data_IF_904238634341
#
_entry.id   IF_904238634341
#
_cell.length_a   1.000
_cell.length_b   1.000
_cell.length_c   1.000
_cell.angle_alpha   90.00
_cell.angle_beta   90.00
_cell.angle_gamma   90.00
#
_symmetry.space_group_name_H-M   'P 1'
#
loop_
_entity.id
_entity.type
_entity.pdbx_description
1 polymer ?
#
# COMPACT_ATOMS: atom_id res chain seq x y z
N UNK A 1 -16.16 25.16 23.27
CA UNK A 1 -15.42 24.45 22.42
C UNK A 1 -14.11 23.63 23.27
N UNK A 2 -13.63 25.07 24.43
CA UNK A 2 -12.25 24.10 24.97
C UNK A 2 -12.46 22.69 25.33
N UNK A 3 -13.29 22.68 26.16
CA UNK A 3 -13.65 21.14 26.92
C UNK A 3 -14.16 20.15 26.34
N UNK A 4 -14.58 20.30 24.82
CA UNK A 4 -14.90 19.00 23.77
C UNK A 4 -13.62 18.23 23.96
N UNK A 5 -13.84 17.23 23.68
CA UNK A 5 -13.11 15.98 23.12
C UNK A 5 -12.48 16.14 21.98
N UNK A 6 -11.70 15.81 21.51
CA UNK A 6 -10.68 15.83 19.96
C UNK A 6 -11.49 15.71 19.38
N UNK A 7 -12.30 14.50 19.19
CA UNK A 7 -13.43 14.04 18.23
C UNK A 7 -14.79 14.83 18.21
N UNK A 8 -14.89 15.30 18.94
CA UNK A 8 -16.32 17.04 19.45
C UNK A 8 -15.64 17.52 18.30
N UNK A 9 -14.57 18.30 18.62
CA UNK A 9 -13.98 19.64 18.32
C UNK A 9 -13.79 19.04 16.81
N UNK A 10 -13.30 18.04 16.15
CA UNK A 10 -13.19 17.69 14.79
C UNK A 10 -14.21 17.64 13.75
N UNK A 11 -15.58 16.93 14.84
CA UNK A 11 -17.00 17.05 14.51
C UNK A 11 -17.53 18.26 14.65
N UNK A 12 -17.46 19.45 14.82
CA UNK A 12 -17.43 20.70 14.81
C UNK A 12 -16.56 21.64 13.74
N UNK A 13 -15.56 21.66 13.43
CA UNK A 13 -15.19 21.72 11.92
C UNK A 13 -15.65 21.43 11.40
N UNK A 14 -15.97 19.58 10.94
CA UNK A 14 -16.40 19.44 9.86
C UNK A 14 -18.01 20.36 9.70
N UNK A 15 -18.70 20.20 10.99
CA UNK A 15 -19.91 21.03 10.80
C UNK A 15 -19.91 22.51 10.24
N UNK A 16 -18.93 22.83 10.77
CA UNK A 16 -18.30 23.90 9.96
C UNK A 16 -17.83 24.37 8.54
N UNK A 17 -17.17 23.63 8.09
CA UNK A 17 -16.81 23.47 6.85
C UNK A 17 -18.06 23.01 5.57
N UNK A 18 -19.05 23.14 6.16
CA UNK A 18 -20.13 22.56 5.62
C UNK A 18 -21.45 23.27 5.38
N UNK A 19 -21.30 24.36 6.37
CA UNK A 19 -22.20 25.63 6.32
C UNK A 19 -21.77 26.76 5.24
N UNK A 20 -23.03 26.85 4.53
CA UNK A 20 -22.91 27.87 3.07
C UNK A 20 -22.96 26.26 1.82
N UNK A 21 -23.42 25.34 2.01
CA UNK A 21 -22.95 24.59 0.78
C UNK A 21 -22.05 24.53 0.00
N UNK A 22 -20.57 24.92 0.39
CA UNK A 22 -19.81 24.84 -0.61
C UNK A 22 -19.26 24.00 -1.68
N UNK A 23 -18.89 24.05 -2.96
CA UNK A 23 -18.64 23.33 -3.55
C UNK A 23 -17.39 22.09 -3.31
N UNK A 24 -16.37 22.77 -2.68
CA UNK A 24 -15.22 22.31 -2.61
C UNK A 24 -14.83 22.37 -0.84
N UNK A 25 -14.41 21.41 -0.12
CA UNK A 25 -14.38 21.10 1.07
C UNK A 25 -12.96 20.73 1.50
N UNK A 26 -12.10 21.59 2.18
CA UNK A 26 -10.80 20.95 2.36
C UNK A 26 -10.46 20.51 3.89
N UNK A 27 -10.10 19.27 4.04
CA UNK A 27 -9.81 18.98 5.41
C UNK A 27 -8.12 18.61 6.23
N UNK A 28 -7.83 19.46 6.95
CA UNK A 28 -6.41 19.19 7.04
C UNK A 28 -6.54 18.01 8.20
N UNK A 29 -5.57 16.97 8.06
CA UNK A 29 -5.49 15.71 8.84
C UNK A 29 -6.81 15.62 9.85
N UNK A 30 -7.84 14.64 8.96
CA UNK A 30 -9.26 15.11 9.63
C UNK A 30 -9.52 13.91 11.08
N UNK A 31 -9.01 12.72 10.73
CA UNK A 31 -8.62 11.66 11.61
C UNK A 31 -7.41 11.61 12.55
N UNK A 32 -6.46 12.64 12.50
CA UNK A 32 -4.97 12.58 13.75
C UNK A 32 -5.82 12.88 15.04
N UNK A 33 -5.39 11.83 15.72
CA UNK A 33 -5.66 11.43 17.19
C UNK A 33 -6.88 11.23 17.67
N UNK A 34 -7.40 10.62 16.80
CA UNK A 34 -9.06 9.79 17.56
C UNK A 34 -9.00 8.56 17.36
N UNK A 35 -9.88 7.54 18.31
CA UNK A 35 -9.73 6.50 18.64
C UNK A 35 -10.41 5.76 17.35
N UNK A 36 -10.16 4.36 16.66
CA UNK A 36 -10.35 3.81 16.01
C UNK A 36 -12.14 3.76 15.53
N UNK A 37 -13.00 3.93 16.59
CA UNK A 37 -14.24 4.17 16.73
C UNK A 37 -14.63 5.12 15.97
N UNK A 38 -14.26 6.78 16.61
CA UNK A 38 -14.27 7.93 15.81
C UNK A 38 -13.79 7.58 14.63
N UNK A 39 -12.53 7.38 13.96
CA UNK A 39 -11.90 7.28 12.74
C UNK A 39 -13.07 6.79 11.80
N UNK A 40 -13.57 5.39 12.03
CA UNK A 40 -14.75 4.80 11.14
C UNK A 40 -16.14 6.33 11.06
N UNK A 41 -16.79 6.78 12.13
CA UNK A 41 -17.56 7.49 12.32
C UNK A 41 -17.22 8.58 11.38
N UNK A 42 -16.09 9.54 11.35
CA UNK A 42 -15.78 10.02 10.47
C UNK A 42 -15.14 10.25 8.90
N UNK A 43 -15.00 8.78 8.63
CA UNK A 43 -14.69 8.69 7.45
C UNK A 43 -15.79 8.26 6.84
N UNK A 44 -16.96 7.81 7.52
CA UNK A 44 -18.33 7.66 6.98
C UNK A 44 -19.00 8.67 6.70
N UNK A 45 -18.74 9.78 7.60
CA UNK A 45 -18.98 11.26 7.33
C UNK A 45 -18.59 11.67 6.57
N UNK A 46 -17.55 12.22 5.37
CA UNK A 46 -16.47 12.39 4.61
C UNK A 46 -17.26 11.66 3.53
N UNK A 47 -17.53 10.42 3.22
CA UNK A 47 -18.27 9.73 2.03
C UNK A 47 -19.39 10.40 2.09
N UNK A 48 -20.27 10.73 2.98
CA UNK A 48 -21.54 11.33 2.56
C UNK A 48 -21.37 12.56 2.38
N UNK A 49 -20.81 13.25 2.38
CA UNK A 49 -20.23 14.81 1.92
C UNK A 49 -19.58 14.46 0.91
N UNK A 50 -18.75 14.05 0.46
CA UNK A 50 -18.40 13.66 -1.06
C UNK A 50 -19.22 13.22 -1.92
N UNK A 51 -20.43 12.86 -1.56
CA UNK A 51 -22.03 12.78 -3.08
C UNK A 51 -22.17 13.86 -3.16
N UNK A 52 -21.62 14.93 -2.29
CA UNK A 52 -22.30 16.41 -3.00
C UNK A 52 -21.66 17.38 -3.07
N UNK A 53 -20.41 17.05 -2.62
CA UNK A 53 -19.02 17.91 -2.48
C UNK A 53 -17.86 17.35 -2.83
N UNK A 54 -16.80 18.29 -3.50
CA UNK A 54 -15.66 17.78 -3.93
C UNK A 54 -14.49 18.07 -2.53
N UNK A 55 -14.56 16.97 -2.21
CA UNK A 55 -13.87 17.03 -0.50
C UNK A 55 -12.17 16.32 -1.01
N UNK A 56 -11.50 17.26 -0.60
CA UNK A 56 -9.92 17.36 -0.38
C UNK A 56 -9.43 16.95 0.97
N UNK A 57 -8.66 15.90 1.31
CA UNK A 57 -7.91 16.31 2.48
C UNK A 57 -6.83 15.30 2.60
N UNK A 58 -5.86 16.14 3.48
CA UNK A 58 -4.64 15.31 3.86
C UNK A 58 -4.62 14.23 4.96
N UNK A 59 -3.61 13.57 5.25
CA UNK A 59 -3.08 12.77 5.50
C UNK A 59 -1.83 12.00 5.19
N UNK A 60 -1.32 11.71 6.21
CA UNK A 60 -0.04 10.35 6.68
C UNK A 60 -0.25 8.92 6.92
N UNK A 61 -1.59 9.15 7.05
CA UNK A 61 -2.05 7.63 7.37
C UNK A 61 -2.25 7.24 5.95
N UNK A 62 -1.87 6.40 5.26
CA UNK A 62 -1.82 5.79 3.82
C UNK A 62 -3.01 4.92 3.66
N UNK A 63 -3.01 4.13 4.76
CA UNK A 63 -4.23 2.97 5.10
C UNK A 63 -5.94 3.78 4.86
N UNK A 64 -5.55 5.24 5.59
CA UNK A 64 -6.75 5.72 5.38
C UNK A 64 -7.41 6.53 4.08
N UNK A 65 -6.36 6.81 3.85
CA UNK A 65 -6.41 7.54 2.23
C UNK A 65 -6.86 6.55 1.09
N UNK A 66 -6.42 5.47 1.57
CA UNK A 66 -7.15 4.00 0.81
C UNK A 66 -8.47 3.83 0.69
N UNK A 67 -9.03 3.83 1.93
CA UNK A 67 -10.24 3.62 2.20
C UNK A 67 -11.02 4.56 1.92
N UNK A 68 -10.91 6.04 1.70
CA UNK A 68 -11.58 7.49 1.66
C UNK A 68 -12.24 8.03 0.20
N UNK A 69 -10.39 7.67 -0.40
CA UNK A 69 -10.19 8.81 -1.54
C UNK A 69 -10.98 7.85 -2.93
N UNK A 70 -10.89 8.25 -3.67
CA UNK A 70 -11.35 7.81 -5.01
C UNK A 70 -9.81 7.94 -6.17
N UNK A 71 -9.14 9.02 -5.46
CA UNK A 71 -8.48 10.13 -6.26
C UNK A 71 -6.82 10.21 -5.28
N UNK A 72 -5.73 10.17 -5.99
CA UNK A 72 -4.99 10.57 -4.34
C UNK A 72 -3.66 11.25 -5.34
N UNK A 73 -3.45 12.22 -4.53
CA UNK A 73 -1.90 12.88 -5.14
C UNK A 73 -1.17 12.65 -4.25
N UNK A 74 -0.10 12.57 -4.84
CA UNK A 74 1.72 12.49 -3.59
C UNK A 74 2.12 13.52 -3.87
N UNK A 75 2.70 14.33 -2.78
CA UNK A 75 3.42 15.23 -3.08
C UNK A 75 4.79 15.00 -2.25
N UNK A 76 6.08 15.06 -2.37
CA UNK A 76 7.06 15.12 -2.04
C UNK A 76 8.08 16.21 -2.59
N UNK A 77 9.01 17.25 -1.32
CA UNK A 77 10.15 18.14 -1.46
C UNK A 77 9.56 19.00 -2.36
N UNK A 78 7.67 19.11 -2.10
CA UNK A 78 6.83 20.38 -2.77
C UNK A 78 6.68 20.15 -4.05
N UNK A 79 6.66 19.56 -4.58
CA UNK A 79 6.48 18.45 -6.27
C UNK A 79 5.40 17.77 -6.45
N UNK A 80 4.44 17.74 -7.15
CA UNK A 80 3.59 16.29 -7.25
C UNK A 80 4.16 15.46 -8.08
N UNK A 81 4.40 14.49 -7.30
CA UNK A 81 5.25 13.32 -7.79
C UNK A 81 4.55 12.05 -8.42
N UNK A 82 3.25 11.63 -8.05
CA UNK A 82 2.08 10.98 -8.01
C UNK A 82 0.71 11.64 -8.18
N UNK A 83 -0.06 10.92 -9.49
CA UNK A 83 -1.75 11.71 -9.48
C UNK A 83 -2.38 10.67 -9.91
N UNK A 84 -3.21 9.76 -9.55
CA UNK A 84 -3.86 8.62 -10.14
C UNK A 84 -5.10 8.11 -9.13
N UNK A 85 -5.73 7.23 -9.49
CA UNK A 85 -6.98 6.23 -8.78
C UNK A 85 -5.90 5.76 -7.90
N UNK A 86 -6.65 5.18 -6.87
CA UNK A 86 -5.33 4.33 -5.57
C UNK A 86 -5.13 2.52 -6.86
N UNK A 87 -6.17 2.39 -7.50
CA UNK A 87 -6.28 0.84 -8.44
C UNK A 87 -5.05 1.34 -8.92
N UNK A 88 -4.93 2.75 -9.91
CA UNK A 88 -3.90 2.63 -11.35
C UNK A 88 -2.60 2.98 -10.36
N UNK A 89 -2.50 3.68 -9.16
CA UNK A 89 -1.32 3.61 -8.83
C UNK A 89 -0.67 2.45 -8.23
N UNK A 90 -1.65 1.54 -7.45
CA UNK A 90 -1.15 0.09 -7.43
C UNK A 90 -0.59 -0.82 -8.38
N UNK A 91 -1.45 -0.22 -9.84
CA UNK A 91 -0.89 -1.15 -10.93
C UNK A 91 -0.06 -1.05 -11.49
N UNK A 92 0.33 0.77 -11.83
CA UNK A 92 1.92 0.76 -12.14
C UNK A 92 2.54 0.57 -11.49
N UNK A 93 2.76 -0.05 -9.97
CA UNK A 93 3.97 -0.29 -9.34
C UNK A 93 3.86 -1.70 -9.51
N UNK A 94 2.24 -2.99 -9.91
CA UNK A 94 2.19 -3.99 -10.03
C UNK A 94 2.84 -5.09 -10.76
N UNK A 95 3.60 -4.38 -11.56
CA UNK A 95 4.96 -5.45 -12.40
C UNK A 95 5.76 -5.53 -11.65
N UNK A 96 5.72 -5.49 -10.13
CA UNK A 96 6.90 -5.60 -9.10
C UNK A 96 5.96 -6.65 -7.84
N UNK A 97 4.65 -7.20 -8.33
CA UNK A 97 4.00 -8.26 -7.43
C UNK A 97 4.93 -9.22 -6.61
N UNK A 98 5.68 -8.66 -5.25
CA UNK A 98 6.18 -10.16 -4.84
C UNK A 98 5.40 -11.20 -4.89
N UNK A 99 5.79 -13.02 -4.96
CA UNK A 99 4.89 -13.80 -4.36
C UNK A 99 5.68 -14.06 -3.40
N UNK A 100 4.91 -14.18 -2.36
CA UNK A 100 5.21 -15.36 -1.47
C UNK A 100 4.90 -16.72 -1.12
N UNK A 101 6.13 -17.43 -1.09
CA UNK A 101 5.75 -18.92 -0.77
C UNK A 101 6.18 -19.33 0.75
N UNK A 102 5.80 -20.26 1.09
CA UNK A 102 5.80 -20.38 2.96
C UNK A 102 5.92 -22.63 2.10
N UNK A 103 6.94 -23.30 2.81
CA UNK A 103 6.96 -24.54 2.28
C UNK A 103 8.14 -24.71 3.60
N UNK A 104 7.64 -26.57 4.31
CA UNK A 104 8.45 -27.14 5.00
C UNK A 104 9.82 -27.56 3.89
N UNK A 105 10.47 -26.80 3.69
CA UNK A 105 12.10 -27.36 3.36
C UNK A 105 13.02 -26.30 3.75
N UNK A 106 14.52 -26.94 3.67
CA UNK A 106 15.45 -26.16 3.27
C UNK A 106 15.69 -24.66 2.34
N UNK A 107 16.42 -24.12 2.74
CA UNK A 107 16.83 -22.70 1.72
C UNK A 107 17.06 -22.85 0.72
N UNK A 108 18.11 -24.55 0.38
CA UNK A 108 19.12 -24.86 -0.97
C UNK A 108 17.37 -25.69 -1.54
N UNK A 109 17.13 -26.07 -0.58
CA UNK A 109 16.06 -26.83 -1.57
C UNK A 109 14.45 -25.81 -2.17
N UNK A 110 14.52 -24.83 -1.47
CA UNK A 110 13.21 -23.84 -2.26
C UNK A 110 13.98 -23.32 -2.97
N UNK A 111 15.30 -22.77 -3.48
CA UNK A 111 15.85 -22.12 -4.10
C UNK A 111 16.14 -22.84 -5.53
N UNK A 112 16.55 -24.18 -5.18
CA UNK A 112 16.53 -24.87 -6.50
C UNK A 112 14.98 -25.50 -7.21
N UNK A 113 13.90 -25.57 -6.61
CA UNK A 113 12.51 -25.86 -7.08
C UNK A 113 12.40 -24.32 -7.88
N UNK A 114 12.23 -23.38 -7.33
CA UNK A 114 11.79 -21.92 -7.19
C UNK A 114 12.50 -21.33 -8.47
N UNK A 115 14.11 -21.54 -9.11
CA UNK A 115 15.10 -21.26 -9.81
C UNK A 115 14.16 -22.11 -11.59
N UNK A 116 14.04 -22.74 -11.18
CA UNK A 116 13.84 -24.17 -12.27
C UNK A 116 12.18 -23.29 -13.26
N UNK A 117 11.77 -22.54 -12.89
CA UNK A 117 10.52 -22.14 -13.31
C UNK A 117 11.45 -21.27 -14.25
N UNK A 118 12.73 -20.45 -14.26
CA UNK A 118 13.37 -19.82 -15.46
C UNK A 118 13.13 -18.45 -15.03
N UNK A 119 11.53 -17.96 -14.58
CA UNK A 119 11.13 -16.45 -14.71
C UNK A 119 11.73 -16.01 -13.59
N UNK A 120 12.67 -16.13 -12.76
CA UNK A 120 12.92 -15.21 -11.23
C UNK A 120 14.08 -14.28 -11.49
N UNK A 121 13.56 -13.17 -11.18
CA UNK A 121 14.52 -11.97 -11.03
C UNK A 121 15.45 -11.48 -9.64
N UNK A 122 14.27 -11.76 -9.09
CA UNK A 122 15.44 -12.10 -7.32
C UNK A 122 14.36 -12.52 -6.57
N UNK A 123 15.53 -13.53 -5.50
CA UNK A 123 14.39 -13.96 -4.25
C UNK A 123 14.72 -13.72 -2.91
N UNK A 124 13.91 -13.61 -2.11
CA UNK A 124 14.54 -13.21 -0.79
C UNK A 124 14.49 -14.39 0.51
N UNK A 125 14.65 -14.92 1.05
CA UNK A 125 14.27 -16.02 2.17
C UNK A 125 14.55 -16.03 3.40
N UNK A 126 13.77 -16.33 4.30
CA UNK A 126 13.80 -16.27 5.34
C UNK A 126 13.45 -17.73 6.07
N UNK A 127 14.32 -18.30 6.94
CA UNK A 127 13.87 -19.49 7.31
C UNK A 127 13.62 -19.30 9.28
N UNK A 128 12.56 -19.46 9.64
CA UNK A 128 12.27 -19.74 10.89
C UNK A 128 12.51 -21.31 11.83
N UNK A 129 12.82 -21.08 13.08
CA UNK A 129 13.49 -21.88 14.01
C UNK A 129 12.64 -23.25 13.98
N UNK A 130 11.20 -23.61 13.52
CA UNK A 130 10.44 -24.21 13.35
C UNK A 130 10.37 -24.95 12.21
N UNK A 131 11.87 -24.49 10.88
CA UNK A 131 11.78 -25.72 9.95
C UNK A 131 11.23 -24.92 8.45
N UNK A 132 10.52 -23.82 8.84
CA UNK A 132 9.77 -23.27 7.61
C UNK A 132 10.48 -22.36 6.75
N UNK A 133 10.56 -22.41 5.60
CA UNK A 133 10.88 -21.36 4.77
C UNK A 133 9.95 -20.45 4.29
N UNK A 134 10.20 -19.43 4.25
CA UNK A 134 9.50 -18.35 3.55
C UNK A 134 10.46 -17.74 2.22
N UNK A 135 9.92 -17.83 0.65
CA UNK A 135 10.79 -17.21 -0.18
C UNK A 135 9.24 -15.90 -0.54
N UNK A 136 10.26 -14.31 -0.69
CA UNK A 136 9.48 -13.77 -1.54
C UNK A 136 10.44 -13.53 -2.67
N UNK A 137 9.38 -13.45 -3.72
CA UNK A 137 9.91 -13.60 -4.95
C UNK A 137 9.62 -12.88 -5.97
N UNK A 138 10.29 -12.20 -6.97
CA UNK A 138 10.43 -11.31 -7.40
C UNK A 138 10.42 -11.63 -9.37
N UNK A 139 9.11 -11.69 -10.20
CA UNK A 139 9.48 -12.37 -11.51
C UNK A 139 9.93 -11.45 -12.61
N UNK A 140 10.32 -12.16 -13.25
CA UNK A 140 10.82 -11.16 -14.69
C UNK A 140 9.77 -10.95 -15.31
N UNK A 141 9.18 -9.33 -15.72
CA UNK A 141 8.08 -8.97 -16.28
C UNK A 141 7.51 -8.91 -15.41
N UNK A 142 7.63 -9.24 -14.52
CA UNK A 142 6.33 -8.88 -13.39
C UNK A 142 5.09 -9.96 -13.41
N UNK A 143 5.62 -11.17 -14.49
CA UNK A 143 4.34 -11.91 -14.55
C UNK A 143 4.04 -12.63 -13.40
N UNK A 144 2.70 -12.95 -13.39
CA UNK A 144 1.93 -14.33 -12.20
C UNK A 144 2.47 -15.08 -12.41
N UNK A 145 3.12 -16.23 -11.73
CA UNK A 145 3.85 -17.29 -11.73
C UNK A 145 3.74 -18.29 -10.85
N UNK A 146 2.51 -17.65 -10.21
CA UNK A 146 1.72 -19.00 -9.38
C UNK A 146 1.63 -20.56 -9.86
N UNK A 147 0.88 -20.50 -10.80
CA UNK A 147 0.77 -21.97 -11.49
C UNK A 147 2.30 -22.34 -11.36
N UNK A 148 3.41 -22.01 -11.69
CA UNK A 148 4.07 -22.61 -12.23
C UNK A 148 4.87 -23.23 -10.65
N UNK A 149 4.71 -21.82 -10.13
CA UNK A 149 5.33 -22.30 -8.72
C UNK A 149 4.85 -23.48 -8.38
N UNK A 150 3.54 -23.86 -8.03
CA UNK A 150 2.66 -24.70 -7.49
C UNK A 150 3.39 -25.90 -8.14
N UNK A 151 3.62 -25.84 -9.45
CA UNK A 151 3.46 -27.03 -10.32
C UNK A 151 4.89 -27.84 -10.19
N UNK A 152 5.98 -26.58 -10.04
CA UNK A 152 7.65 -27.06 -9.17
C UNK A 152 7.25 -27.64 -8.35
N UNK A 153 6.59 -27.42 -7.19
CA UNK A 153 6.85 -27.75 -5.79
C UNK A 153 5.81 -28.75 -5.52
N UNK A 154 4.76 -28.93 -6.47
CA UNK A 154 3.73 -30.51 -6.51
C UNK A 154 5.03 -31.62 -7.49
N UNK A 155 5.55 -31.24 -8.09
CA UNK A 155 6.53 -31.90 -8.87
C UNK A 155 7.86 -32.18 -7.84
N UNK A 156 8.10 -31.51 -7.10
CA UNK A 156 9.23 -32.03 -6.00
C UNK A 156 8.61 -32.63 -4.74
N UNK A 157 7.30 -33.12 -4.69
CA UNK A 157 7.18 -33.52 -3.53
C UNK A 157 6.75 -32.85 -2.08
N UNK A 158 7.27 -31.22 -2.19
CA UNK A 158 7.61 -30.25 -1.33
C UNK A 158 6.05 -29.76 -0.88
N UNK A 159 5.39 -29.74 -0.26
CA UNK A 159 4.10 -29.55 0.30
C UNK A 159 4.16 -27.71 0.56
N UNK A 160 3.74 -26.83 -0.23
CA UNK A 160 3.27 -25.76 0.46
C UNK A 160 2.48 -25.51 1.49
N UNK A 161 3.00 -24.71 2.09
CA UNK A 161 1.85 -24.28 3.07
C UNK A 161 1.35 -22.48 2.54
N UNK A 162 2.02 -21.68 1.95
CA UNK A 162 1.38 -20.27 1.58
C UNK A 162 1.75 -20.57 0.27
N UNK A 163 0.93 -19.89 -0.38
CA UNK A 163 1.38 -19.57 -1.96
C UNK A 163 0.32 -17.68 -2.55
N UNK A 164 1.18 -16.97 -2.38
CA UNK A 164 0.55 -15.31 -2.16
C UNK A 164 0.74 -14.68 -3.20
N UNK A 165 0.30 -13.75 -3.76
CA UNK A 165 1.25 -12.67 -4.70
C UNK A 165 0.40 -11.14 -3.55
N UNK A 166 1.56 -10.78 -2.95
CA UNK A 166 1.37 -9.47 -2.21
C UNK A 166 1.22 -8.41 -3.46
N UNK A 167 -0.19 -7.61 -2.90
CA UNK A 167 -0.29 -6.18 -4.22
C UNK A 167 1.03 -5.46 -3.37
N UNK A 168 1.11 -4.52 -4.63
CA UNK A 168 1.98 -3.42 -3.95
C UNK A 168 1.17 -2.42 -3.07
N UNK A 169 1.25 -2.33 -1.91
CA UNK A 169 1.08 -1.05 -0.82
C UNK A 169 0.85 -0.17 -1.42
N UNK A 170 0.44 1.14 -0.83
CA UNK A 170 0.84 2.49 -0.75
C UNK A 170 1.78 2.76 -0.53
N UNK A 171 1.85 2.22 0.58
CA UNK A 171 3.03 2.62 1.63
C UNK A 171 4.11 2.67 1.17
N UNK A 172 4.40 1.28 -0.19
CA UNK A 172 5.88 1.22 -0.89
C UNK A 172 5.65 1.97 -1.78
N UNK A 173 4.83 2.32 -2.64
CA UNK A 173 4.51 3.16 -3.09
C UNK A 173 5.14 4.65 -2.98
N UNK A 174 4.79 5.20 -2.02
CA UNK A 174 5.13 6.36 -1.38
C UNK A 174 6.69 6.41 -0.78
N UNK A 175 7.15 5.32 -0.72
CA UNK A 175 8.55 5.38 -0.38
C UNK A 175 9.38 4.96 -1.58
N UNK A 176 9.02 4.35 -2.74
CA UNK A 176 9.61 4.49 -3.76
C UNK A 176 9.52 5.72 -4.59
N UNK A 177 8.77 6.51 -4.42
CA UNK A 177 8.73 7.66 -5.17
C UNK A 177 9.23 8.99 -4.46
N UNK A 178 9.00 9.09 -3.33
CA UNK A 178 9.61 9.99 -2.20
C UNK A 178 11.22 9.78 -1.97
N UNK A 179 11.66 8.49 -2.09
CA UNK A 179 13.14 7.74 -1.80
C UNK A 179 14.11 8.18 -3.15
N UNK A 180 13.28 7.71 -4.69
CA UNK A 180 13.53 7.85 -5.70
C UNK A 180 14.16 9.64 -6.35
N UNK A 181 12.92 9.93 -5.61
CA UNK A 181 13.04 11.83 -5.94
C UNK A 181 14.68 12.28 -5.40
N UNK A 182 15.17 12.09 -4.28
CA UNK A 182 16.20 12.19 -3.52
C UNK A 182 17.53 11.90 -3.69
N UNK A 183 17.30 10.55 -4.75
CA UNK A 183 18.59 10.24 -5.46
C UNK A 183 18.96 11.02 -6.70
N UNK A 184 17.61 11.27 -7.29
CA UNK A 184 18.14 11.87 -8.88
C UNK A 184 18.69 13.46 -8.36
N UNK A 185 18.41 14.22 -7.52
CA UNK A 185 19.08 15.55 -6.65
C UNK A 185 20.47 15.98 -6.33
N UNK A 186 21.22 14.47 -6.09
CA UNK A 186 22.36 14.52 -5.42
C UNK A 186 23.45 13.92 -6.86
N UNK A 187 22.72 13.85 -8.03
CA UNK A 187 23.48 12.95 -9.33
C UNK A 187 23.33 14.71 -10.66
N UNK A 188 22.33 15.84 -9.94
CA UNK A 188 22.21 17.07 -11.19
C UNK A 188 23.22 18.25 -10.72
N UNK A 189 24.12 17.73 -9.17
CA UNK A 189 25.16 19.08 -8.30
C UNK A 189 25.91 18.68 -8.56
N UNK A 190 26.92 17.54 -9.54
CA UNK A 190 27.89 17.41 -9.78
C UNK A 190 28.30 17.76 -11.04
#
# INVERSE_FOLDING_TARGET
IQNLSKGYKQRVGLAQAVLGFPEIIILDEPTVGLDPKQIIEIRELIRKLAKKHTVILSSHILAEVREVCDYIMIISGGKLVASDTTENLENMMSGKGQIEVEAKASRDEMDHIIRRTGKIKEVKYRTSASGITTAQIIAKGGEDIREELFLAFSHADVPMLTLSQSKTTLEEIFLELTQGSGNRMIKEEK
#
